data_IF_177544456348
#
_entry.id   IF_177544456348
#
_cell.length_a   1.000
_cell.length_b   1.000
_cell.length_c   1.000
_cell.angle_alpha   90.00
_cell.angle_beta   90.00
_cell.angle_gamma   90.00
#
_symmetry.space_group_name_H-M   'P 1'
#
loop_
_entity.id
_entity.type
_entity.pdbx_description
1 polymer ?
#
# COMPACT_ATOMS: atom_id res chain seq x y z
N UNK A 1 -15.74 5.74 1.70
CA UNK A 1 -15.11 4.34 1.83
C UNK A 1 -14.91 4.19 2.79
N UNK A 2 -14.89 5.16 4.33
CA UNK A 2 -14.96 4.31 5.49
C UNK A 2 -16.39 3.76 6.13
N UNK A 3 -17.33 4.20 5.76
CA UNK A 3 -18.22 3.51 6.05
C UNK A 3 -18.42 2.20 5.15
N UNK A 4 -18.10 1.39 4.15
CA UNK A 4 -18.00 0.91 2.84
C UNK A 4 -17.51 -0.28 3.83
N UNK A 5 -15.97 0.11 4.04
CA UNK A 5 -15.26 -0.57 4.75
C UNK A 5 -15.05 -0.99 6.25
N UNK A 6 -15.64 -0.09 6.98
CA UNK A 6 -16.37 -0.58 8.32
C UNK A 6 -17.51 -1.72 8.52
N UNK A 7 -18.73 -1.57 7.58
CA UNK A 7 -20.03 -1.81 7.64
C UNK A 7 -19.98 -3.14 6.80
N UNK A 8 -19.57 -2.86 5.34
CA UNK A 8 -20.52 -3.58 4.26
C UNK A 8 -19.59 -4.51 3.54
N UNK A 9 -18.10 -4.18 3.66
CA UNK A 9 -17.17 -5.22 3.11
C UNK A 9 -17.27 -6.13 3.67
N UNK A 10 -17.00 -7.44 2.87
CA UNK A 10 -16.96 -8.60 4.29
C UNK A 10 -16.10 -9.38 4.82
N UNK A 11 -16.09 -9.54 6.25
CA UNK A 11 -14.98 -9.96 6.99
C UNK A 11 -13.69 -11.04 6.55
N UNK A 12 -14.45 -11.08 5.71
CA UNK A 12 -13.08 -11.98 4.84
C UNK A 12 -12.26 -11.49 4.56
N UNK A 13 -12.67 -10.26 3.84
CA UNK A 13 -11.97 -9.25 2.78
C UNK A 13 -11.14 -8.07 3.37
N UNK A 14 -11.30 -8.12 5.08
CA UNK A 14 -10.76 -7.22 6.22
C UNK A 14 -10.02 -7.30 7.15
N UNK A 15 -9.18 -7.25 7.52
CA UNK A 15 -8.54 -6.95 8.93
C UNK A 15 -9.36 -6.19 10.10
N UNK A 16 -9.43 -6.46 11.84
CA UNK A 16 -10.11 -6.12 12.35
C UNK A 16 -10.38 -4.86 11.78
N UNK A 17 -11.62 -4.08 12.09
CA UNK A 17 -12.10 -2.61 11.53
C UNK A 17 -12.61 -1.68 12.93
N UNK A 18 -11.72 -1.94 14.18
CA UNK A 18 -11.95 -0.93 15.45
C UNK A 18 -11.08 -0.36 15.73
N UNK A 19 -11.09 0.71 15.61
CA UNK A 19 -10.14 1.75 16.29
C UNK A 19 -10.07 1.69 17.95
N UNK A 20 -9.13 1.04 18.52
CA UNK A 20 -9.29 0.84 19.78
C UNK A 20 -7.99 1.79 20.88
N UNK A 21 -7.45 2.33 20.13
CA UNK A 21 -6.19 3.13 20.39
C UNK A 21 -6.56 4.48 21.02
N UNK A 22 -6.53 4.60 22.40
CA UNK A 22 -7.13 5.64 23.35
C UNK A 22 -6.24 7.02 22.58
N UNK A 23 -5.42 7.03 22.27
CA UNK A 23 -4.39 7.83 21.74
C UNK A 23 -5.19 8.43 20.60
N UNK A 24 -5.47 7.35 19.23
CA UNK A 24 -6.41 7.99 18.52
C UNK A 24 -7.30 8.42 18.66
N UNK A 25 -8.29 7.92 19.72
CA UNK A 25 -10.19 8.11 20.19
C UNK A 25 -10.28 9.32 20.96
N UNK A 26 -9.04 9.70 21.39
CA UNK A 26 -9.23 10.52 22.62
C UNK A 26 -8.79 12.05 21.73
N UNK A 27 -8.14 12.08 20.28
CA UNK A 27 -7.60 13.19 19.56
C UNK A 27 -8.76 13.93 19.30
N UNK A 28 -8.40 15.01 19.30
CA UNK A 28 -9.48 16.39 19.35
C UNK A 28 -8.61 17.44 18.38
N UNK A 29 -10.16 17.95 17.41
CA UNK A 29 -9.65 18.96 16.44
C UNK A 29 -10.53 19.94 16.76
N UNK A 30 -10.43 21.69 16.75
CA UNK A 30 -11.28 22.38 16.72
C UNK A 30 -12.17 22.98 15.34
N UNK A 31 -13.76 23.30 15.15
CA UNK A 31 -13.91 23.36 13.88
C UNK A 31 -14.67 25.00 14.65
N UNK A 32 -15.51 25.41 13.85
CA UNK A 32 -16.19 26.62 13.60
C UNK A 32 -17.39 25.90 13.60
N UNK A 33 -18.85 26.15 14.06
CA UNK A 33 -19.56 25.40 13.15
C UNK A 33 -20.55 26.43 12.26
N UNK A 34 -21.66 26.31 12.17
CA UNK A 34 -22.48 27.28 11.49
C UNK A 34 -23.69 28.36 12.07
N UNK A 35 -22.72 28.28 13.79
CA UNK A 35 -23.08 29.86 14.17
C UNK A 35 -22.03 30.23 14.62
N UNK A 36 -20.90 29.94 13.76
CA UNK A 36 -19.15 31.10 14.20
C UNK A 36 -19.09 30.40 15.91
N UNK A 37 -19.28 29.63 16.19
CA UNK A 37 -18.70 28.95 17.46
C UNK A 37 -17.67 28.32 17.29
N UNK A 38 -16.83 28.19 18.41
CA UNK A 38 -15.00 27.42 18.29
C UNK A 38 -15.85 26.44 19.07
N UNK A 39 -15.97 24.64 18.34
CA UNK A 39 -16.78 23.55 18.49
C UNK A 39 -15.50 22.45 18.67
N UNK A 40 -14.84 21.64 20.23
CA UNK A 40 -14.40 20.62 20.48
C UNK A 40 -15.09 19.25 19.75
N UNK A 41 -14.50 18.51 18.64
CA UNK A 41 -14.83 17.16 18.60
C UNK A 41 -13.83 16.37 18.66
N UNK A 42 -14.00 14.96 19.18
CA UNK A 42 -12.85 14.34 19.34
C UNK A 42 -13.41 13.19 18.23
N UNK A 43 -12.22 12.15 17.97
CA UNK A 43 -12.25 11.17 16.76
C UNK A 43 -13.16 10.21 17.05
N UNK A 44 -13.54 9.78 18.20
CA UNK A 44 -14.56 8.76 18.92
C UNK A 44 -15.85 9.30 18.74
N UNK A 45 -15.99 11.03 19.23
CA UNK A 45 -17.43 11.13 18.81
C UNK A 45 -17.83 10.98 16.84
N UNK A 46 -17.26 10.65 16.19
CA UNK A 46 -16.44 10.87 14.44
C UNK A 46 -16.98 9.74 13.91
N UNK A 47 -17.09 8.30 14.70
CA UNK A 47 -17.05 6.78 14.17
C UNK A 47 -18.30 6.26 13.81
N UNK A 48 -19.40 7.32 14.60
CA UNK A 48 -20.94 6.82 13.46
C UNK A 48 -21.37 7.95 13.05
N UNK A 49 -21.80 7.79 11.31
CA UNK A 49 -22.12 8.83 10.59
C UNK A 49 -23.98 9.03 10.85
N UNK A 50 -24.22 7.94 11.40
CA UNK A 50 -26.00 8.16 11.86
C UNK A 50 -26.26 8.91 13.00
N UNK A 51 -25.32 8.88 13.94
CA UNK A 51 -25.08 9.37 15.51
C UNK A 51 -24.61 11.38 15.11
N UNK A 52 -23.62 11.41 14.11
CA UNK A 52 -23.59 12.63 13.28
C UNK A 52 -24.77 13.39 12.42
N UNK A 53 -25.75 12.39 11.98
CA UNK A 53 -27.28 12.51 11.46
C UNK A 53 -26.84 12.65 9.82
N UNK A 54 -26.21 11.80 9.08
CA UNK A 54 -26.15 11.67 7.48
C UNK A 54 -25.53 9.99 7.89
N UNK A 55 -26.19 9.90 6.31
CA UNK A 55 -25.86 8.32 5.87
C UNK A 55 -25.54 8.72 4.40
N UNK A 56 -25.30 7.75 3.61
CA UNK A 56 -24.88 7.87 2.06
C UNK A 56 -26.07 6.94 1.42
N UNK A 57 -26.28 7.33 0.07
CA UNK A 57 -27.01 7.24 -0.93
C UNK A 57 -26.67 5.39 -1.21
N UNK A 58 -27.04 4.37 -1.00
CA UNK A 58 -27.17 3.40 -1.61
C UNK A 58 -27.20 3.21 -3.19
N UNK A 59 -25.56 2.84 -3.80
CA UNK A 59 -25.44 2.23 -5.24
C UNK A 59 -24.63 1.68 -5.31
N UNK A 60 -24.75 0.75 -6.68
CA UNK A 60 -24.06 -0.12 -6.70
C UNK A 60 -22.41 0.32 -7.03
N UNK A 61 -21.78 -1.33 -6.65
CA UNK A 61 -20.15 -0.87 -6.41
C UNK A 61 -19.45 -1.76 -7.49
N UNK A 62 -19.33 -1.66 -8.74
CA UNK A 62 -18.62 -2.10 -9.73
C UNK A 62 -17.43 -3.04 -9.61
N UNK A 63 -16.43 -2.44 -8.78
CA UNK A 63 -15.11 -2.51 -8.04
C UNK A 63 -15.12 -3.64 -7.08
N UNK A 64 -16.51 -3.79 -5.93
CA UNK A 64 -16.59 -4.89 -4.80
C UNK A 64 -15.75 -6.04 -5.17
N UNK A 65 -16.07 -7.09 -6.37
CA UNK A 65 -15.93 -8.02 -7.01
C UNK A 65 -14.75 -8.50 -8.13
N UNK A 66 -14.29 -7.16 -8.27
CA UNK A 66 -12.96 -6.80 -8.91
C UNK A 66 -11.68 -7.53 -8.51
N UNK A 67 -11.18 -8.64 -9.02
CA UNK A 67 -10.33 -9.49 -8.81
C UNK A 67 -9.53 -9.82 -10.01
N UNK A 68 -8.27 -8.90 -10.16
CA UNK A 68 -7.45 -8.92 -11.35
C UNK A 68 -7.53 -10.42 -12.12
N UNK A 69 -6.97 -10.61 -13.26
CA UNK A 69 -7.12 -11.89 -13.91
C UNK A 69 -5.73 -12.93 -13.46
N UNK A 70 -5.49 -14.26 -12.88
CA UNK A 70 -4.66 -14.81 -12.67
C UNK A 70 -3.41 -14.81 -13.58
N UNK A 71 -2.22 -14.78 -12.97
CA UNK A 71 -1.58 -15.05 -14.30
C UNK A 71 -0.12 -16.03 -13.52
N UNK A 72 -1.10 -17.30 -13.70
CA UNK A 72 -0.09 -18.10 -12.44
C UNK A 72 1.56 -19.33 -13.77
N UNK A 73 1.13 -18.90 -14.81
CA UNK A 73 1.94 -20.21 -16.09
C UNK A 73 3.37 -18.77 -16.35
N UNK A 74 3.46 -17.84 -16.30
CA UNK A 74 4.61 -17.07 -16.46
C UNK A 74 5.33 -16.58 -15.31
N UNK A 75 4.78 -16.05 -14.18
CA UNK A 75 5.30 -16.06 -13.00
C UNK A 75 6.61 -17.10 -12.73
N UNK A 76 6.23 -18.22 -13.00
CA UNK A 76 7.13 -19.31 -12.64
C UNK A 76 7.99 -18.85 -13.55
N UNK A 77 8.17 -18.75 -14.86
CA UNK A 77 9.32 -18.32 -15.61
C UNK A 77 9.98 -17.03 -15.32
N UNK A 78 9.78 -16.52 -14.90
CA UNK A 78 10.14 -15.02 -14.27
C UNK A 78 11.18 -15.85 -13.09
N UNK A 79 10.57 -16.43 -11.96
CA UNK A 79 11.62 -16.81 -11.18
C UNK A 79 12.52 -17.73 -11.47
N UNK A 80 12.31 -18.38 -12.65
CA UNK A 80 13.34 -19.59 -13.22
C UNK A 80 14.68 -18.63 -13.81
N UNK A 81 14.45 -17.50 -14.49
CA UNK A 81 15.52 -16.97 -15.22
C UNK A 81 15.84 -15.49 -14.82
N UNK A 82 15.13 -14.72 -13.87
CA UNK A 82 15.58 -13.34 -13.05
C UNK A 82 16.92 -13.65 -12.52
N UNK A 83 18.39 -13.15 -13.68
CA UNK A 83 19.35 -12.04 -12.65
C UNK A 83 19.27 -11.09 -11.52
N UNK A 84 18.07 -10.79 -11.34
CA UNK A 84 18.17 -9.59 -10.49
C UNK A 84 18.92 -9.53 -9.22
N UNK A 85 19.59 -8.45 -8.87
CA UNK A 85 20.37 -8.60 -7.57
C UNK A 85 19.45 -8.59 -6.10
N UNK A 86 19.77 -9.23 -5.11
CA UNK A 86 19.23 -9.14 -3.78
C UNK A 86 18.91 -7.74 -3.49
N UNK A 87 17.89 -7.92 -2.82
CA UNK A 87 17.68 -6.41 -2.10
C UNK A 87 18.63 -5.79 -1.43
N UNK A 88 19.01 -6.78 -0.67
CA UNK A 88 20.28 -6.32 0.67
C UNK A 88 21.55 -5.53 -0.26
N UNK A 89 21.72 -5.97 -1.49
CA UNK A 89 23.38 -5.25 -2.37
C UNK A 89 22.53 -3.84 -2.98
N UNK A 90 21.30 -3.82 -3.16
CA UNK A 90 20.56 -2.50 -3.85
C UNK A 90 20.64 -1.23 -3.07
N UNK A 91 19.86 -1.69 -1.96
CA UNK A 91 19.14 -0.79 -0.86
C UNK A 91 20.36 0.06 -0.06
N UNK A 92 20.44 1.12 0.43
CA UNK A 92 19.96 2.03 -0.34
C UNK A 92 19.67 2.93 -1.75
N UNK A 93 18.59 3.44 -2.14
CA UNK A 93 18.90 3.48 -3.97
C UNK A 93 17.95 4.56 -3.92
N UNK A 94 18.57 5.47 -4.89
CA UNK A 94 17.47 6.76 -5.58
C UNK A 94 16.96 6.43 -7.29
N UNK A 95 15.52 6.00 -6.92
CA UNK A 95 14.66 5.25 -7.64
C UNK A 95 14.57 6.55 -9.05
N UNK A 96 15.70 6.44 -9.82
CA UNK A 96 15.49 7.54 -11.05
C UNK A 96 14.81 6.83 -12.09
N UNK A 97 14.54 5.53 -12.09
CA UNK A 97 14.27 4.73 -13.31
C UNK A 97 13.65 3.16 -12.32
N UNK A 98 13.04 2.31 -13.56
CA UNK A 98 13.00 1.20 -12.82
C UNK A 98 13.69 0.43 -12.54
N UNK A 99 13.82 -0.24 -11.44
CA UNK A 99 14.86 -1.54 -10.58
C UNK A 99 13.93 -2.40 -10.64
N UNK A 100 14.41 -3.55 -10.19
CA UNK A 100 14.24 -4.66 -10.60
C UNK A 100 14.90 -5.72 -9.16
N UNK A 101 14.79 -6.05 -8.29
CA UNK A 101 15.69 -6.75 -7.01
C UNK A 101 14.87 -8.18 -6.68
N UNK A 102 15.40 -9.22 -6.10
CA UNK A 102 15.01 -10.26 -5.40
C UNK A 102 14.94 -9.83 -4.02
N UNK A 103 13.59 -10.32 -3.52
CA UNK A 103 13.28 -9.90 -2.30
C UNK A 103 13.07 -11.37 -1.20
N UNK A 104 13.57 -11.90 -0.08
CA UNK A 104 13.33 -12.83 0.34
C UNK A 104 12.44 -12.80 1.27
N UNK A 105 11.44 -13.76 1.19
CA UNK A 105 10.03 -14.07 1.87
C UNK A 105 10.30 -14.07 3.22
N UNK A 106 9.42 -13.55 4.13
CA UNK A 106 9.31 -13.62 5.53
C UNK A 106 9.37 -15.65 5.95
N UNK A 107 8.49 -16.45 4.89
CA UNK A 107 8.14 -17.30 5.52
C UNK A 107 7.30 -18.50 4.25
N UNK A 108 7.80 -19.41 3.89
CA UNK A 108 7.44 -20.65 2.80
C UNK A 108 6.25 -21.05 3.25
N UNK A 109 5.39 -20.94 1.93
CA UNK A 109 3.99 -21.27 1.94
C UNK A 109 2.84 -20.27 2.26
N UNK A 110 1.80 -20.38 2.73
CA UNK A 110 0.67 -19.65 2.79
C UNK A 110 1.04 -19.06 4.41
N UNK A 111 1.33 -17.77 4.11
CA UNK A 111 2.06 -17.20 5.58
C UNK A 111 0.99 -15.53 5.24
N UNK A 112 0.66 -14.83 6.01
CA UNK A 112 0.24 -13.49 6.30
C UNK A 112 1.34 -12.51 6.05
N UNK A 113 1.37 -12.02 5.19
CA UNK A 113 2.96 -11.75 4.97
C UNK A 113 2.78 -10.10 4.41
N UNK A 114 3.32 -9.11 4.97
CA UNK A 114 3.46 -7.38 4.46
C UNK A 114 4.70 -7.37 3.71
N UNK A 115 4.76 -6.67 2.21
CA UNK A 115 6.10 -6.13 1.45
C UNK A 115 6.16 -4.77 2.13
N UNK A 116 7.41 -4.73 2.43
CA UNK A 116 7.74 -3.05 3.28
C UNK A 116 8.26 -2.34 2.46
N UNK A 117 8.10 -1.65 1.92
CA UNK A 117 8.85 -0.38 1.66
C UNK A 117 9.75 0.39 2.52
N UNK A 118 10.48 0.33 3.12
CA UNK A 118 11.15 1.66 3.92
C UNK A 118 12.40 2.61 3.75
N UNK A 119 12.19 3.92 5.00
CA UNK A 119 12.93 4.82 4.70
C UNK A 119 12.52 5.63 3.55
N UNK A 120 11.63 5.87 3.06
CA UNK A 120 11.38 6.51 1.77
C UNK A 120 11.58 8.02 1.76
N UNK A 121 12.15 8.54 1.22
CA UNK A 121 12.88 9.81 1.27
C UNK A 121 12.56 10.28 0.29
N UNK A 122 11.88 12.00 0.11
CA UNK A 122 11.07 12.66 -0.86
C UNK A 122 11.49 14.26 -0.60
N UNK A 123 11.11 14.83 -1.92
CA UNK A 123 11.16 16.15 -2.13
C UNK A 123 9.23 16.39 -1.56
N UNK A 124 9.12 16.67 -0.42
CA UNK A 124 7.26 16.74 -0.54
C UNK A 124 6.68 18.06 -0.79
N UNK A 125 8.08 19.09 -1.82
CA UNK A 125 7.12 19.97 -2.27
C UNK A 125 6.65 19.52 -4.25
N UNK A 126 6.72 18.41 -4.51
CA UNK A 126 6.66 17.23 -5.19
C UNK A 126 5.62 16.35 -5.25
N UNK A 127 4.95 16.24 -6.47
CA UNK A 127 4.08 14.85 -6.44
C UNK A 127 4.92 13.59 -6.56
N UNK A 128 4.39 13.08 -5.65
CA UNK A 128 5.47 11.65 -6.48
C UNK A 128 4.40 10.19 -6.25
N UNK A 129 4.82 9.68 -7.00
CA UNK A 129 4.00 8.22 -6.99
C UNK A 129 5.44 7.31 -7.39
N UNK A 130 5.16 5.95 -6.83
CA UNK A 130 5.97 4.80 -7.14
C UNK A 130 4.96 3.62 -7.50
N UNK A 131 4.80 2.56 -8.38
CA UNK A 131 3.88 1.92 -8.55
C UNK A 131 5.07 0.91 -8.14
N UNK A 132 4.48 -0.90 -7.66
CA UNK A 132 4.92 -1.71 -7.32
C UNK A 132 4.44 -2.94 -7.76
N UNK A 133 5.39 -3.65 -8.52
CA UNK A 133 4.80 -4.79 -9.26
C UNK A 133 5.84 -6.39 -8.49
N UNK A 134 5.31 -7.42 -8.51
CA UNK A 134 5.32 -8.71 -8.22
C UNK A 134 5.39 -9.71 -9.58
N UNK A 135 7.02 -10.29 -9.84
CA UNK A 135 6.99 -11.22 -10.70
C UNK A 135 6.25 -10.78 -11.95
N UNK A 136 6.13 -9.89 -12.46
CA UNK A 136 5.43 -8.86 -13.60
C UNK A 136 5.96 -9.54 -14.56
N UNK A 137 5.51 -9.91 -15.40
CA UNK A 137 5.23 -10.92 -16.72
C UNK A 137 5.43 -9.87 -18.18
N UNK A 138 5.30 -8.68 -17.60
CA UNK A 138 5.33 -7.70 -19.12
C UNK A 138 6.09 -6.83 -18.86
N UNK A 139 6.51 -6.34 -19.79
CA UNK A 139 7.17 -4.61 -19.46
C UNK A 139 6.63 -3.58 -19.76
N UNK A 140 5.20 -3.94 -20.11
CA UNK A 140 4.35 -3.00 -20.08
C UNK A 140 3.58 -2.62 -18.87
N UNK A 141 4.36 -1.96 -17.55
CA UNK A 141 3.72 -1.24 -16.63
C UNK A 141 2.94 -0.28 -16.43
N UNK A 142 2.12 0.32 -17.45
CA UNK A 142 0.80 1.21 -17.41
C UNK A 142 -0.10 0.60 -17.78
N UNK A 143 -0.36 -0.92 -17.53
CA UNK A 143 -1.70 -1.54 -17.50
C UNK A 143 -1.44 -2.57 -15.92
N UNK A 144 -2.48 -1.74 -15.28
CA UNK A 144 -2.61 -1.92 -13.90
C UNK A 144 -3.32 -3.14 -13.12
N UNK A 145 -4.21 -3.44 -14.25
CA UNK A 145 -5.18 -4.49 -14.09
C UNK A 145 -4.77 -5.92 -14.43
N UNK A 146 -3.34 -6.18 -13.21
CA UNK A 146 -2.76 -7.25 -13.52
C UNK A 146 -2.20 -8.02 -12.38
N UNK A 147 -3.07 -9.27 -12.05
CA UNK A 147 -2.41 -10.05 -10.58
C UNK A 147 -1.37 -9.28 -9.80
N UNK A 148 -0.01 -9.28 -10.57
CA UNK A 148 1.52 -8.65 -10.63
C UNK A 148 1.13 -7.50 -9.87
N UNK A 149 0.10 -6.75 -10.31
CA UNK A 149 0.46 -5.58 -9.41
C UNK A 149 0.11 -5.41 -7.98
N UNK A 150 1.04 -5.29 -7.24
CA UNK A 150 1.02 -4.57 -5.83
C UNK A 150 -0.02 -3.65 -4.87
N UNK A 151 0.38 -2.75 -5.46
CA UNK A 151 -0.13 -1.34 -5.19
C UNK A 151 1.24 0.00 -5.54
N UNK A 152 0.55 1.45 -5.37
CA UNK A 152 1.01 2.31 -5.32
C UNK A 152 1.82 2.91 -4.34
N UNK A 153 2.72 3.71 -3.55
CA UNK A 153 3.35 4.88 -2.96
C UNK A 153 2.79 6.21 -3.53
N UNK A 154 1.92 7.12 -3.21
CA UNK A 154 2.01 7.98 -3.49
C UNK A 154 1.89 9.16 -2.79
N UNK A 155 2.17 10.02 -2.97
CA UNK A 155 2.33 11.62 -1.72
C UNK A 155 2.59 12.65 -2.82
N UNK A 156 1.61 13.08 -2.14
CA UNK A 156 0.78 14.66 -2.82
C UNK A 156 1.47 16.09 -2.21
N UNK A 157 2.06 16.83 -2.61
CA UNK A 157 2.91 18.19 -2.37
C UNK A 157 1.94 18.79 -1.18
N UNK A 158 3.30 18.75 -0.10
CA UNK A 158 2.82 19.24 1.20
C UNK A 158 3.70 20.41 1.82
N UNK A 159 3.61 21.46 1.99
CA UNK A 159 4.56 22.23 2.81
C UNK A 159 4.91 21.57 4.59
N UNK A 160 6.48 21.47 4.29
CA UNK A 160 6.69 20.37 5.82
C UNK A 160 7.71 21.28 6.27
N UNK A 161 8.17 21.44 7.26
CA UNK A 161 8.99 21.82 8.30
C UNK A 161 10.84 21.01 7.22
N UNK A 162 11.87 22.05 7.43
CA UNK A 162 12.93 21.97 6.82
C UNK A 162 13.82 19.95 7.06
N UNK A 163 13.17 19.39 7.60
CA UNK A 163 13.15 18.53 8.20
C UNK A 163 12.98 17.20 7.23
N UNK A 164 14.01 16.41 6.48
CA UNK A 164 13.47 15.37 5.70
C UNK A 164 12.71 14.56 6.68
N UNK A 165 11.14 14.35 6.10
CA UNK A 165 10.73 13.05 6.65
C UNK A 165 10.64 11.97 5.86
N UNK A 166 11.10 10.72 7.09
CA UNK A 166 10.96 9.23 6.45
C UNK A 166 9.47 8.91 6.63
N UNK A 167 9.04 7.93 5.79
CA UNK A 167 7.58 7.33 5.52
C UNK A 167 8.15 5.64 5.13
N UNK A 168 7.32 5.26 5.37
CA UNK A 168 7.24 3.78 4.97
C UNK A 168 5.70 3.35 4.66
N UNK A 169 5.79 2.29 3.94
CA UNK A 169 4.11 1.55 2.90
C UNK A 169 4.82 0.30 3.48
N UNK A 170 3.10 -0.47 3.19
CA UNK A 170 3.01 -1.97 3.48
C UNK A 170 1.95 -2.19 2.68
N UNK A 171 2.17 -3.22 1.77
CA UNK A 171 1.19 -3.73 0.71
C UNK A 171 1.30 -5.35 1.25
N UNK A 172 0.02 -5.65 1.16
CA UNK A 172 -0.35 -7.08 1.59
C UNK A 172 -0.54 -8.20 0.61
N UNK A 173 0.27 -8.91 -0.05
CA UNK A 173 0.61 -9.61 -1.13
C UNK A 173 0.03 -10.57 -1.20
N UNK A 174 -1.06 -11.26 -0.09
CA UNK A 174 -1.33 -12.68 0.25
C UNK A 174 -2.29 -12.70 -0.88
N UNK A 175 -3.63 -12.25 -1.59
CA UNK A 175 -3.89 -12.72 -2.45
C UNK A 175 -3.66 -12.36 -4.02
N UNK A 176 -2.17 -11.67 -3.89
CA UNK A 176 -1.39 -11.75 -5.03
C UNK A 176 -1.03 -13.05 -5.44
N UNK A 177 -0.29 -13.35 -4.42
CA UNK A 177 0.46 -14.67 -4.28
C UNK A 177 -0.06 -16.06 -4.91
N UNK A 178 -1.52 -15.66 -4.16
CA UNK A 178 -2.70 -16.92 -4.43
C UNK A 178 -2.99 -16.94 -6.52
N UNK A 179 -3.08 -15.38 -6.42
CA UNK A 179 -3.50 -15.24 -7.96
C UNK A 179 -2.09 -15.35 -9.25
N UNK A 180 -0.57 -15.59 -8.57
CA UNK A 180 0.24 -15.76 -9.38
C UNK A 180 0.83 -17.38 -8.91
N UNK A 181 0.33 -18.28 -7.82
CA UNK A 181 0.98 -19.85 -7.36
C UNK A 181 2.53 -19.51 -7.41
N UNK A 182 2.30 -18.58 -6.52
CA UNK A 182 3.63 -18.05 -5.57
C UNK A 182 3.94 -18.28 -4.32
N UNK A 183 3.01 -18.89 -3.36
CA UNK A 183 2.87 -19.04 -2.20
C UNK A 183 3.94 -19.71 -1.82
N UNK A 184 4.81 -21.05 -2.52
CA UNK A 184 5.90 -21.96 -1.77
C UNK A 184 7.52 -20.97 -2.24
N UNK A 185 7.44 -20.31 -2.74
CA UNK A 185 8.55 -19.40 -3.81
C UNK A 185 9.45 -19.08 -2.38
N UNK A 186 10.97 -19.23 -2.11
CA UNK A 186 11.39 -18.49 -1.18
C UNK A 186 11.79 -17.21 -1.49
N UNK A 187 12.02 -16.60 -2.81
CA UNK A 187 11.94 -15.24 -2.79
C UNK A 187 11.03 -14.91 -4.12
N UNK A 188 10.59 -13.57 -3.96
CA UNK A 188 10.22 -12.54 -5.13
C UNK A 188 10.69 -11.75 -6.12
N UNK A 189 10.33 -12.08 -7.10
CA UNK A 189 10.83 -10.35 -8.07
C UNK A 189 10.46 -8.80 -7.78
N UNK A 190 10.67 -8.07 -7.25
CA UNK A 190 9.80 -7.05 -6.66
C UNK A 190 10.56 -5.97 -8.10
N UNK A 191 9.77 -5.23 -8.85
CA UNK A 191 9.83 -4.17 -9.46
C UNK A 191 9.24 -2.86 -8.92
N UNK A 192 10.11 -1.99 -9.17
CA UNK A 192 9.81 -0.73 -8.60
C UNK A 192 9.65 0.14 -10.10
N UNK A 193 8.90 0.91 -10.13
CA UNK A 193 8.41 1.62 -11.42
C UNK A 193 8.63 3.35 -10.89
N UNK A 194 9.38 4.21 -10.67
CA UNK A 194 9.18 5.28 -10.64
C UNK A 194 7.98 6.36 -11.63
N UNK A 195 7.07 6.80 -10.88
CA UNK A 195 6.00 8.03 -11.70
C UNK A 195 5.80 9.28 -10.74
N UNK A 196 7.14 9.84 -11.48
CA UNK A 196 7.23 10.93 -10.56
C UNK A 196 7.77 12.16 -11.35
N UNK A 197 7.20 13.30 -11.01
CA UNK A 197 8.21 14.71 -11.35
C UNK A 197 9.44 15.35 -10.10
N UNK A 198 10.56 15.34 -11.16
CA UNK A 198 11.45 15.55 -10.41
C UNK A 198 12.45 14.46 -10.02
N UNK A 199 13.51 14.99 -9.12
CA UNK A 199 14.95 14.38 -8.92
C UNK A 199 14.50 13.24 -7.64
N UNK A 200 15.21 11.80 -7.89
CA UNK A 200 14.73 10.72 -7.54
C UNK A 200 14.45 10.42 -6.35
N UNK A 201 13.70 9.41 -6.10
CA UNK A 201 13.20 9.02 -4.12
C UNK A 201 14.26 8.11 -3.98
N UNK A 202 15.24 8.46 -2.58
CA UNK A 202 15.57 7.56 -1.62
C UNK A 202 14.68 6.73 -1.36
N UNK A 203 14.91 5.65 -1.34
CA UNK A 203 14.21 4.08 -1.05
C UNK A 203 15.52 3.89 0.31
N UNK A 204 15.33 3.89 1.53
CA UNK A 204 16.55 3.05 2.10
C UNK A 204 16.43 1.50 2.52
N UNK A 205 15.17 1.31 2.16
CA UNK A 205 15.00 -0.63 1.69
C UNK A 205 13.33 -1.20 1.46
N UNK A 206 13.92 -2.34 0.98
CA UNK A 206 12.48 -2.96 1.11
C UNK A 206 12.57 -4.57 1.66
N UNK A 207 11.94 -5.23 2.44
CA UNK A 207 11.98 -6.13 2.91
C UNK A 207 10.35 -7.18 2.89
N UNK A 208 10.00 -8.01 3.52
CA UNK A 208 9.08 -8.63 3.58
C UNK A 208 8.82 -9.53 5.14
N UNK A 209 8.05 -8.95 5.76
CA UNK A 209 7.82 -9.45 7.32
C UNK A 209 6.59 -10.07 7.63
N UNK A 210 6.41 -11.05 8.66
CA UNK A 210 4.53 -11.33 9.13
C UNK A 210 4.09 -10.60 9.30
N UNK A 211 2.99 -10.23 9.05
CA UNK A 211 1.80 -9.39 9.22
C UNK A 211 1.55 -9.58 11.07
N UNK A 212 2.02 -9.00 11.75
CA UNK A 212 1.60 -9.64 13.27
C UNK A 212 0.17 -9.22 13.46
N UNK A 213 -0.60 -9.82 14.18
CA UNK A 213 -1.93 -9.77 14.52
C UNK A 213 -2.05 -8.46 15.67
#
# INVERSE_FOLDING_TARGET
MWTLWHYFLPSNKVPDKKITDPDCLNAAVLFYDENAQLVRVTVKDSLDNLRMGYDFERIDLPWLDYRPPPQTARARVIKTTSDAPLASTVFPVILDKIIRVQVPKAKKGKADELLVLENIEVDTTKFLKVDVFVNDEDDNINELDKASYAGTYAQVPHKTNKTPNKTSIRLKPTDLYDDMEIDDDETILVTLVPRHQGGGITIGGIKIVEATS
#
